data_IF_489735286116
#
_entry.id   IF_489735286116
#
_cell.length_a   1.000
_cell.length_b   1.000
_cell.length_c   1.000
_cell.angle_alpha   90.00
_cell.angle_beta   90.00
_cell.angle_gamma   90.00
#
_symmetry.space_group_name_H-M   'P 1'
#
loop_
_entity.id
_entity.type
_entity.pdbx_description
1 polymer ?
#
# COMPACT_ATOMS: atom_id res chain seq x y z
N UNK A 1 14.67 9.55 14.51
CA UNK A 1 12.78 8.58 13.89
C UNK A 1 12.83 8.21 12.99
N UNK A 2 12.38 7.25 12.63
CA UNK A 2 11.39 6.83 11.13
C UNK A 2 9.98 7.30 11.54
N UNK A 3 9.72 7.84 9.74
CA UNK A 3 8.00 8.40 10.22
C UNK A 3 7.56 7.65 8.67
N UNK A 4 6.20 7.20 8.74
CA UNK A 4 4.89 6.25 8.29
C UNK A 4 4.08 6.96 7.49
N UNK A 5 3.68 7.25 6.83
CA UNK A 5 2.36 7.86 6.34
C UNK A 5 1.89 7.33 5.47
N UNK A 6 0.51 6.99 6.37
CA UNK A 6 -0.65 6.39 4.99
C UNK A 6 -2.12 6.99 5.12
N UNK A 7 -1.75 8.15 4.35
CA UNK A 7 -2.81 9.23 4.26
C UNK A 7 -3.28 8.53 3.02
N UNK A 8 -2.58 8.37 1.91
CA UNK A 8 -3.12 7.48 0.56
C UNK A 8 -4.33 5.74 0.82
N UNK A 9 -3.24 5.27 1.91
CA UNK A 9 -4.40 4.11 2.12
C UNK A 9 -5.15 4.41 3.32
N UNK A 10 -5.47 5.09 4.36
CA UNK A 10 -6.47 5.60 4.74
C UNK A 10 -7.33 6.71 4.05
N UNK A 11 -6.53 7.59 3.23
CA UNK A 11 -7.38 8.39 3.20
C UNK A 11 -8.32 8.00 1.63
N UNK A 12 -8.09 6.75 1.36
CA UNK A 12 -8.71 6.01 0.52
C UNK A 12 -10.31 5.89 0.70
N UNK A 13 -10.57 5.36 1.69
CA UNK A 13 -11.89 5.98 2.21
C UNK A 13 -12.93 6.59 2.16
N UNK A 14 -12.16 7.93 2.36
CA UNK A 14 -12.84 9.22 2.09
C UNK A 14 -13.21 9.36 0.40
N UNK A 15 -12.46 9.19 -0.36
CA UNK A 15 -12.67 9.15 -1.71
C UNK A 15 -12.96 7.59 -2.24
N UNK A 16 -13.91 6.99 -1.70
CA UNK A 16 -14.49 6.13 -2.08
C UNK A 16 -13.52 5.32 -2.61
N UNK A 17 -12.42 4.91 -2.76
CA UNK A 17 -11.10 4.10 -3.17
C UNK A 17 -11.00 4.53 -4.78
N UNK A 18 -11.44 6.09 -4.78
CA UNK A 18 -11.30 6.58 -6.34
C UNK A 18 -10.23 7.41 -6.37
N UNK A 19 -8.99 7.65 -6.08
CA UNK A 19 -7.67 8.15 -5.97
C UNK A 19 -7.37 7.85 -7.58
N UNK A 20 -7.13 8.71 -8.28
CA UNK A 20 -6.25 8.57 -9.54
C UNK A 20 -5.12 9.02 -9.00
N UNK A 21 -4.13 7.93 -10.64
CA UNK A 21 -2.87 8.30 -10.28
C UNK A 21 -2.25 9.41 -10.16
N UNK A 22 -2.72 10.18 -10.42
CA UNK A 22 -1.64 11.65 -10.56
C UNK A 22 -2.40 12.32 -8.48
N UNK A 23 -3.15 11.70 -8.00
CA UNK A 23 -3.26 11.67 -6.57
C UNK A 23 -2.43 11.35 -6.20
N UNK A 24 -2.34 9.87 -5.98
CA UNK A 24 -1.59 9.05 -5.49
C UNK A 24 0.32 9.75 -5.78
N UNK A 25 0.34 10.35 -7.09
CA UNK A 25 1.61 10.89 -7.35
C UNK A 25 2.02 11.74 -6.27
N UNK A 26 1.09 12.84 -6.43
CA UNK A 26 1.15 14.11 -5.93
C UNK A 26 1.54 13.94 -4.19
N UNK A 27 0.29 13.03 -3.71
CA UNK A 27 0.82 13.07 -2.14
C UNK A 27 1.68 12.40 -1.92
N UNK A 28 2.12 11.24 -2.76
CA UNK A 28 3.64 10.94 -2.33
C UNK A 28 4.37 11.68 -2.56
N UNK A 29 4.52 12.22 -3.48
CA UNK A 29 5.56 13.70 -3.04
C UNK A 29 5.67 14.58 -2.54
N UNK A 30 4.16 15.11 -1.86
CA UNK A 30 4.40 15.85 -1.06
C UNK A 30 5.14 15.31 0.66
N UNK A 31 3.85 14.01 0.50
CA UNK A 31 4.54 13.29 2.25
C UNK A 31 6.23 13.22 2.02
N UNK A 32 7.04 12.58 1.06
CA UNK A 32 8.53 13.13 0.90
C UNK A 32 8.79 13.92 0.73
N UNK A 33 8.60 14.85 0.56
CA UNK A 33 9.49 16.52 0.93
C UNK A 33 8.52 17.02 2.59
N UNK A 34 8.02 16.53 3.17
CA UNK A 34 7.76 16.81 4.73
C UNK A 34 7.96 16.01 5.30
N UNK A 35 9.25 14.84 5.41
CA UNK A 35 10.08 14.51 6.01
C UNK A 35 9.85 12.66 5.90
N UNK A 36 8.58 12.31 5.51
CA UNK A 36 8.02 10.64 5.68
C UNK A 36 8.94 10.08 4.86
N UNK A 37 9.91 9.01 5.35
CA UNK A 37 11.02 8.02 4.60
C UNK A 37 10.06 6.90 4.41
N UNK A 38 9.17 6.77 4.95
CA UNK A 38 8.01 5.14 4.17
C UNK A 38 6.55 5.67 4.14
N UNK A 39 5.92 5.08 2.85
CA UNK A 39 4.98 5.86 2.02
C UNK A 39 3.91 4.89 2.12
N UNK A 40 2.81 4.40 2.29
CA UNK A 40 1.88 3.27 2.53
C UNK A 40 1.06 3.78 1.42
N UNK A 41 0.84 3.40 0.24
CA UNK A 41 -0.10 3.26 -0.85
C UNK A 41 -0.91 2.50 -1.16
N UNK A 42 -1.68 2.52 -2.03
CA UNK A 42 -3.07 1.38 -2.07
C UNK A 42 -4.62 1.94 -1.73
N UNK A 43 -5.07 1.13 -1.77
CA UNK A 43 -6.11 0.68 -1.00
C UNK A 43 -6.26 0.57 0.38
N UNK A 44 -7.45 0.75 1.19
CA UNK A 44 -7.68 1.07 2.63
C UNK A 44 -7.31 -0.24 3.37
N UNK A 45 -7.89 -1.07 2.63
CA UNK A 45 -7.74 -2.60 2.97
C UNK A 45 -6.41 -2.97 2.54
N UNK A 46 -5.40 -2.85 1.69
CA UNK A 46 -3.92 -3.03 1.71
C UNK A 46 -4.21 -3.91 0.59
N UNK A 47 -3.24 -4.56 0.01
CA UNK A 47 -2.24 -4.84 -0.97
C UNK A 47 -4.13 -6.32 -1.74
N UNK A 48 -4.09 -5.92 -3.10
CA UNK A 48 -5.26 -6.58 -3.71
C UNK A 48 -6.83 -6.90 -3.28
N UNK A 49 -7.27 -6.09 -2.38
CA UNK A 49 -7.93 -5.62 -1.75
C UNK A 49 -9.11 -5.25 -2.44
N UNK A 50 -8.74 -4.53 -3.92
CA UNK A 50 -10.18 -3.92 -4.58
C UNK A 50 -10.67 -4.90 -5.25
N UNK A 51 -11.83 -5.15 -4.56
CA UNK A 51 -13.57 -6.18 -5.28
C UNK A 51 -14.20 -5.66 -4.76
N UNK A 52 -15.44 -5.92 -5.06
CA UNK A 52 -17.16 -5.58 -4.71
C UNK A 52 -17.32 -5.92 -3.13
N UNK A 53 -16.73 -6.30 -2.80
CA UNK A 53 -16.57 -6.60 -1.20
C UNK A 53 -16.18 -5.63 -0.16
N UNK A 54 -14.75 -5.24 -0.84
CA UNK A 54 -13.77 -4.60 0.48
C UNK A 54 -13.78 -2.89 -0.24
N UNK A 55 -14.71 -2.73 -1.58
CA UNK A 55 -15.04 -1.12 -2.56
C UNK A 55 -13.77 -1.24 -3.73
N UNK A 56 -13.84 -0.88 -4.70
CA UNK A 56 -12.96 -1.11 -6.30
C UNK A 56 -12.24 0.42 -6.05
N UNK A 57 -11.55 0.32 -6.15
CA UNK A 57 -10.07 1.14 -6.67
C UNK A 57 -10.15 1.73 -8.25
N UNK A 58 -10.33 2.90 -8.53
CA UNK A 58 -10.04 3.30 -10.05
C UNK A 58 -9.03 2.92 -10.74
N UNK A 59 -7.73 2.28 -9.84
CA UNK A 59 -6.91 1.90 -10.48
C UNK A 59 -6.34 0.78 -9.86
N UNK A 60 -5.11 0.05 -10.51
CA UNK A 60 -4.70 -1.27 -9.74
C UNK A 60 -3.48 -0.95 -9.26
N UNK A 61 -3.17 -1.83 -8.15
CA UNK A 61 -2.23 -1.34 -7.22
C UNK A 61 -0.88 -1.59 -7.93
N UNK A 62 -0.64 -1.88 -8.73
CA UNK A 62 0.44 -2.17 -9.43
C UNK A 62 0.42 -0.37 -10.54
N UNK A 63 -0.19 -0.19 -10.85
CA UNK A 63 -0.45 1.35 -11.55
C UNK A 63 -0.17 2.24 -10.26
N UNK A 64 -0.89 1.76 -9.28
CA UNK A 64 -0.37 3.59 -8.05
C UNK A 64 0.90 3.40 -7.35
N UNK A 65 1.63 2.17 -7.59
CA UNK A 65 2.66 1.67 -7.37
C UNK A 65 3.60 2.41 -7.91
N UNK A 66 3.35 2.34 -9.43
CA UNK A 66 4.57 2.76 -10.48
C UNK A 66 4.39 4.51 -10.40
N UNK A 67 3.05 4.88 -10.40
CA UNK A 67 2.69 6.60 -10.27
C UNK A 67 3.49 6.99 -9.28
N UNK A 68 3.73 6.32 -8.00
CA UNK A 68 4.12 7.01 -6.92
C UNK A 68 5.68 6.58 -7.01
N UNK A 69 6.45 5.72 -7.55
CA UNK A 69 7.82 5.30 -8.26
C UNK A 69 8.49 6.62 -9.16
N UNK A 70 7.50 7.43 -9.88
CA UNK A 70 7.33 8.84 -10.99
C UNK A 70 7.97 9.87 -9.87
N UNK A 71 7.46 9.89 -8.85
CA UNK A 71 7.52 11.43 -8.07
C UNK A 71 8.40 11.31 -6.64
N UNK A 72 8.23 10.40 -6.02
CA UNK A 72 9.44 10.10 -5.31
C UNK A 72 10.61 9.46 -5.20
N UNK A 73 11.34 9.96 -4.87
CA UNK A 73 12.87 9.63 -5.41
C UNK A 73 13.75 9.04 -4.08
N UNK A 74 13.33 9.10 -2.51
CA UNK A 74 14.10 9.01 -1.27
C UNK A 74 13.27 8.17 -0.62
N UNK A 75 11.93 8.47 -0.63
CA UNK A 75 11.14 7.55 0.69
C UNK A 75 10.86 6.13 0.38
N UNK A 76 10.93 5.01 0.98
CA UNK A 76 10.52 3.83 0.52
C UNK A 76 9.03 4.14 0.67
N UNK A 77 8.04 3.46 -0.87
CA UNK A 77 6.89 2.98 -0.82
C UNK A 77 6.62 1.85 -0.61
N UNK A 78 5.81 1.58 -0.04
CA UNK A 78 4.70 0.04 -0.09
C UNK A 78 3.74 0.70 0.50
N UNK A 79 3.41 -1.42 0.94
CA UNK A 79 1.47 -1.36 0.90
C UNK A 79 1.62 -2.32 2.25
N UNK A 80 0.40 -2.22 2.82
CA UNK A 80 -0.69 -2.68 4.16
C UNK A 80 -1.03 -4.21 3.02
N UNK A 81 -0.42 -5.61 4.37
CA UNK A 81 -1.39 -6.73 3.75
C UNK A 81 -2.01 -7.44 4.79
N UNK A 82 -3.07 -7.52 4.30
CA UNK A 82 -3.76 -8.47 5.13
C UNK A 82 -4.28 -9.80 4.56
N UNK A 83 -3.43 -10.81 5.62
CA UNK A 83 -3.73 -12.24 5.14
C UNK A 83 -4.80 -12.87 4.94
N UNK A 84 -5.03 -13.47 3.98
CA UNK A 84 -6.72 -14.07 3.84
C UNK A 84 -7.37 -12.82 2.29
N UNK A 85 -6.86 -10.98 2.57
CA UNK A 85 -7.56 -10.54 1.51
C UNK A 85 -6.43 -10.66 0.46
N UNK A 86 -4.90 -10.36 0.62
CA UNK A 86 -3.49 -10.65 -0.46
C UNK A 86 -3.01 -11.62 -0.01
N UNK A 87 -2.63 -12.65 -1.12
CA UNK A 87 -2.01 -13.85 -1.23
C UNK A 87 -0.63 -13.54 -1.40
N UNK A 88 -0.19 -14.89 -0.48
CA UNK A 88 1.52 -15.16 -0.89
C UNK A 88 1.92 -14.20 -2.34
N UNK A 89 1.24 -14.83 -3.09
CA UNK A 89 1.34 -14.58 -4.61
C UNK A 89 1.31 -12.54 -5.09
N UNK A 90 0.69 -12.33 -4.36
CA UNK A 90 0.71 -10.85 -4.28
C UNK A 90 1.72 -10.06 -3.94
N UNK A 91 2.45 -10.63 -2.67
CA UNK A 91 3.44 -10.30 -2.23
C UNK A 91 4.80 -10.50 -3.32
N UNK A 92 4.68 -11.68 -4.12
CA UNK A 92 6.01 -11.64 -5.22
C UNK A 92 5.55 -10.52 -6.08
N UNK A 93 4.71 -10.28 -6.51
CA UNK A 93 4.21 -9.36 -7.32
C UNK A 93 4.57 -8.08 -7.00
N UNK A 94 4.01 -7.55 -5.83
CA UNK A 94 4.52 -6.49 -5.59
C UNK A 94 6.23 -6.09 -5.38
N UNK A 95 6.77 -7.18 -4.92
CA UNK A 95 7.99 -7.05 -4.71
C UNK A 95 8.61 -6.72 -6.43
N UNK A 96 8.18 -6.95 -7.62
CA UNK A 96 9.03 -7.23 -8.67
C UNK A 96 8.61 -5.58 -9.45
N UNK A 97 7.16 -4.63 -8.59
CA UNK A 97 6.59 -3.68 -8.90
C UNK A 97 7.74 -2.56 -8.15
N UNK A 98 8.51 -2.61 -7.74
CA UNK A 98 9.85 -2.22 -6.76
C UNK A 98 9.39 -1.21 -5.69
N UNK A 99 8.39 -2.26 -4.65
CA UNK A 99 7.94 -1.77 -3.09
C UNK A 99 8.93 -2.08 -2.40
N UNK A 100 9.41 -1.15 -1.84
CA UNK A 100 10.19 -1.07 -0.52
C UNK A 100 10.18 -2.24 0.58
N UNK A 101 9.18 -2.16 0.88
CA UNK A 101 8.23 -2.60 2.03
C UNK A 101 6.92 -3.04 2.42
N UNK A 102 6.46 -4.01 2.96
CA UNK A 102 5.21 -4.61 3.55
C UNK A 102 4.91 -4.49 4.56
N UNK A 103 3.97 -3.91 5.28
CA UNK A 103 3.25 -3.88 6.67
C UNK A 103 2.43 -5.23 6.57
N UNK A 104 2.38 -6.27 7.76
CA UNK A 104 1.66 -7.12 7.69
C UNK A 104 0.66 -6.88 8.81
N UNK A 105 -0.80 -6.61 8.52
CA UNK A 105 -1.69 -6.59 9.78
C UNK A 105 -2.74 -7.91 9.69
N UNK A 106 -3.13 -8.66 11.16
CA UNK A 106 -3.50 -9.53 11.60
C UNK A 106 -4.03 -9.35 12.90
N UNK A 107 -5.32 -10.04 12.89
CA UNK A 107 -5.92 -9.99 14.46
C UNK A 107 -5.18 -10.36 15.47
N UNK A 108 -4.92 -10.04 16.57
CA UNK A 108 -4.37 -10.21 18.01
C UNK A 108 -4.50 -11.70 18.36
N UNK A 109 -5.92 -12.49 18.21
CA UNK A 109 -6.27 -13.50 18.65
C UNK A 109 -5.69 -14.59 17.19
N UNK A 110 -4.98 -13.76 16.16
CA UNK A 110 -4.91 -15.14 15.12
C UNK A 110 -3.43 -14.39 14.42
N UNK A 111 -2.47 -14.85 15.75
CA UNK A 111 -1.00 -14.10 14.72
C UNK A 111 -0.13 -15.15 13.92
N UNK A 112 -0.64 -16.35 13.75
CA UNK A 112 -0.51 -17.43 13.33
C UNK A 112 0.08 -16.92 11.47
N UNK A 113 -1.38 -16.30 11.35
CA UNK A 113 -1.98 -16.22 9.95
C UNK A 113 -0.64 -15.32 9.15
N UNK A 114 -0.05 -14.67 9.69
CA UNK A 114 1.09 -13.62 9.28
C UNK A 114 2.52 -14.35 9.24
N UNK A 115 2.62 -15.69 9.66
CA UNK A 115 3.79 -16.37 9.75
C UNK A 115 4.46 -16.82 8.29
N UNK A 116 3.61 -17.16 7.78
CA UNK A 116 3.79 -17.71 6.34
C UNK A 116 4.42 -16.41 5.12
N UNK A 117 3.25 -15.18 5.50
CA UNK A 117 3.89 -13.93 4.99
C UNK A 117 4.78 -13.06 5.42
N UNK A 118 5.47 -13.05 6.52
CA UNK A 118 6.98 -12.71 6.64
C UNK A 118 8.32 -13.45 6.23
N UNK A 119 7.67 -14.52 6.33
CA UNK A 119 8.33 -15.83 6.01
C UNK A 119 9.01 -15.20 4.26
N UNK A 120 7.93 -14.76 3.63
CA UNK A 120 8.09 -14.80 2.02
C UNK A 120 8.59 -13.39 1.63
#
# INVERSE_FOLDING_TARGET
>A
MKLLDTTIRDGSYAVDFKFTCDDVANIAEKSEKLGFQYIEIGHGQGLHASSPEHGISLHSDEEYMQAALKTVKNAKLGFFCIPGIARIEDLRNAKEWGVSFVRIGVNADQPQLAKDYIEE
#
